data_IF_960537483393
#
_entry.id   IF_960537483393
#
_cell.length_a   1.000
_cell.length_b   1.000
_cell.length_c   1.000
_cell.angle_alpha   90.00
_cell.angle_beta   90.00
_cell.angle_gamma   90.00
#
_symmetry.space_group_name_H-M   'P 1'
#
loop_
_entity.id
_entity.type
_entity.pdbx_description
1 polymer ?
#
# COMPACT_ATOMS: atom_id res chain seq x y z
N UNK A 1 0.15 -48.71 9.75
CA UNK A 1 -0.52 -48.35 8.28
C UNK A 1 -0.76 -47.21 8.38
N UNK A 2 -0.45 -46.11 7.35
CA UNK A 2 -0.67 -44.51 6.65
C UNK A 2 -0.55 -43.52 7.98
N UNK A 3 0.46 -43.11 8.75
CA UNK A 3 0.44 -41.64 8.43
C UNK A 3 -0.40 -40.79 7.34
N UNK A 4 -1.13 -39.43 7.62
CA UNK A 4 -1.57 -38.43 6.76
C UNK A 4 -1.88 -37.05 7.96
N UNK A 5 -0.34 -35.78 7.68
CA UNK A 5 -0.06 -35.57 6.77
C UNK A 5 -0.56 -33.73 6.93
N UNK A 6 0.64 -33.10 7.64
CA UNK A 6 0.24 -31.90 8.05
C UNK A 6 -0.29 -31.06 7.03
N UNK A 7 -1.69 -30.51 7.15
CA UNK A 7 -2.63 -29.16 6.34
C UNK A 7 -1.13 -28.14 6.11
N UNK A 8 -0.59 -28.18 5.34
CA UNK A 8 0.13 -27.02 5.49
C UNK A 8 -0.49 -25.48 4.60
N UNK A 9 -0.74 -24.81 5.34
CA UNK A 9 -1.71 -23.70 5.91
C UNK A 9 -1.34 -23.09 4.04
N UNK A 10 -2.13 -22.85 3.10
CA UNK A 10 -2.28 -22.01 1.75
C UNK A 10 -1.64 -21.11 2.15
N UNK A 11 -0.68 -20.41 2.02
CA UNK A 11 0.22 -19.23 1.58
C UNK A 11 0.08 -19.21 0.35
N UNK A 12 -1.29 -18.43 0.30
CA UNK A 12 -1.08 -18.07 -1.20
C UNK A 12 -0.67 -16.71 -1.60
N UNK A 13 0.46 -17.15 -2.21
CA UNK A 13 1.60 -16.60 -2.64
C UNK A 13 0.57 -15.92 -3.74
N UNK A 14 0.28 -14.44 -3.64
CA UNK A 14 -0.37 -13.74 -4.45
C UNK A 14 0.57 -13.38 -5.70
N UNK A 15 -0.23 -13.93 -6.88
CA UNK A 15 0.90 -13.75 -7.85
C UNK A 15 1.16 -12.40 -8.48
N UNK A 16 2.42 -11.92 -8.61
CA UNK A 16 2.35 -10.41 -8.55
C UNK A 16 2.17 -10.05 -10.13
N UNK A 17 0.69 -9.49 -9.99
CA UNK A 17 0.23 -9.14 -11.02
C UNK A 17 0.95 -8.07 -10.97
N UNK A 18 2.11 -7.14 -11.88
CA UNK A 18 3.07 -5.87 -11.89
C UNK A 18 2.02 -4.71 -11.93
N UNK A 19 1.19 -4.44 -10.70
CA UNK A 19 0.40 -3.18 -10.88
C UNK A 19 1.64 -2.34 -10.67
N UNK A 20 1.99 -1.89 -11.99
CA UNK A 20 3.10 -0.86 -11.93
C UNK A 20 2.33 0.47 -11.46
N UNK A 21 2.65 0.90 -9.99
CA UNK A 21 1.83 1.98 -9.72
C UNK A 21 3.10 2.51 -9.89
N UNK A 22 2.34 4.04 -10.32
CA UNK A 22 3.44 5.03 -10.60
C UNK A 22 4.08 5.92 -9.93
N UNK A 23 5.92 5.66 -9.63
CA UNK A 23 6.59 6.09 -8.93
C UNK A 23 7.09 4.93 -7.88
N UNK A 24 6.65 3.95 -7.63
CA UNK A 24 6.79 2.92 -6.58
C UNK A 24 7.70 1.57 -7.40
N UNK A 25 8.59 1.52 -6.86
CA UNK A 25 9.54 0.48 -7.03
C UNK A 25 9.33 -0.88 -6.54
N UNK A 26 8.52 -0.46 -5.02
CA UNK A 26 8.64 -1.88 -4.37
C UNK A 26 7.06 -2.02 -3.09
N UNK A 27 7.12 -3.04 -2.86
CA UNK A 27 5.72 -3.24 -2.18
C UNK A 27 6.07 -2.67 -0.69
N UNK A 28 7.07 -2.49 -0.02
CA UNK A 28 7.39 -1.73 0.91
C UNK A 28 7.65 -0.14 0.96
N UNK A 29 7.76 0.08 -0.57
CA UNK A 29 7.66 1.53 -0.55
C UNK A 29 5.87 1.95 -0.72
N UNK A 30 5.17 1.05 -1.22
CA UNK A 30 3.77 1.78 -1.32
C UNK A 30 3.17 1.57 -0.25
N UNK A 31 3.90 0.66 1.49
CA UNK A 31 3.41 0.58 2.53
C UNK A 31 3.56 2.06 3.04
N UNK A 32 4.80 2.07 2.98
CA UNK A 32 5.34 3.85 3.28
C UNK A 32 4.78 4.97 3.12
N UNK A 33 5.13 4.84 1.86
CA UNK A 33 3.78 6.11 1.40
C UNK A 33 2.91 6.25 1.76
N UNK A 34 1.66 4.98 1.75
CA UNK A 34 0.46 5.17 2.22
C UNK A 34 0.28 5.10 3.97
N UNK A 35 1.38 4.83 4.50
CA UNK A 35 1.11 4.68 5.82
C UNK A 35 0.84 6.73 5.99
N UNK A 36 2.19 7.40 5.34
CA UNK A 36 2.46 8.48 5.58
C UNK A 36 1.24 9.49 4.87
N UNK A 37 0.70 9.32 4.26
CA UNK A 37 -0.16 9.87 3.44
C UNK A 37 -1.30 9.41 4.37
N UNK A 38 -1.83 8.39 4.83
CA UNK A 38 -3.06 8.21 6.15
C UNK A 38 -2.68 9.30 7.10
N UNK A 39 -1.62 9.34 7.71
CA UNK A 39 -0.87 10.00 8.70
C UNK A 39 -1.45 11.32 8.50
N UNK A 40 -1.00 12.16 7.19
CA UNK A 40 -1.85 12.84 6.56
C UNK A 40 -3.37 12.99 6.26
N UNK A 41 -4.42 12.44 6.42
CA UNK A 41 -5.53 12.28 6.16
C UNK A 41 -6.06 12.49 7.91
N UNK A 42 -5.22 11.60 8.97
CA UNK A 42 -5.62 11.10 9.61
C UNK A 42 -5.46 13.14 10.58
N UNK A 43 -4.60 13.77 10.22
CA UNK A 43 -4.45 15.21 10.67
C UNK A 43 -5.34 16.35 9.66
N UNK A 44 -6.50 15.77 9.18
CA UNK A 44 -7.36 16.51 8.28
C UNK A 44 -6.61 17.01 7.10
N UNK A 45 -5.56 16.54 6.16
CA UNK A 45 -5.93 16.94 4.98
C UNK A 45 -6.62 16.01 4.17
N UNK A 46 -6.78 17.22 3.16
CA UNK A 46 -8.08 16.97 1.90
C UNK A 46 -7.53 15.45 1.48
N UNK A 47 -8.90 14.51 1.46
CA UNK A 47 -8.84 13.14 0.36
C UNK A 47 -8.51 13.99 -1.21
N UNK A 48 -8.24 13.19 -1.87
CA UNK A 48 -7.30 13.28 -3.47
C UNK A 48 -8.27 12.67 -3.80
N UNK A 49 -9.08 11.66 -3.76
CA UNK A 49 -10.32 10.83 -4.19
C UNK A 49 -11.56 11.41 -3.41
N UNK A 50 -12.59 11.27 -4.55
CA UNK A 50 -13.80 11.32 -3.96
C UNK A 50 -14.02 9.70 -3.14
N UNK A 51 -14.43 10.22 -1.44
CA UNK A 51 -14.13 9.34 -0.58
C UNK A 51 -15.60 9.62 0.04
N UNK A 52 -16.39 8.78 -0.27
CA UNK A 52 -17.82 8.25 0.58
C UNK A 52 -17.56 8.29 2.40
N UNK A 53 -17.93 9.23 2.60
CA UNK A 53 -17.92 9.69 4.01
C UNK A 53 -18.11 7.88 5.28
N UNK A 54 -18.90 7.16 4.43
CA UNK A 54 -19.56 5.86 5.29
C UNK A 54 -18.33 4.81 5.22
N UNK A 55 -17.85 4.61 3.91
CA UNK A 55 -17.27 3.63 3.51
C UNK A 55 -15.60 3.35 3.63
N UNK A 56 -14.93 4.95 3.66
CA UNK A 56 -13.31 4.45 3.20
C UNK A 56 -12.76 5.13 4.01
N UNK A 57 -12.38 3.94 5.45
CA UNK A 57 -10.88 4.61 6.75
C UNK A 57 -10.40 5.08 5.88
N UNK A 58 -9.70 6.05 6.60
CA UNK A 58 -8.37 6.87 5.93
C UNK A 58 -6.93 5.89 5.45
N UNK A 59 -6.94 4.92 5.98
CA UNK A 59 -5.94 3.74 5.70
C UNK A 59 -6.23 3.19 3.59
N UNK A 60 -7.89 3.08 3.20
CA UNK A 60 -8.54 2.81 2.20
C UNK A 60 -8.02 3.52 1.71
N UNK A 61 -8.53 4.95 1.94
CA UNK A 61 -8.22 6.25 0.51
C UNK A 61 -6.28 5.98 0.32
N UNK A 62 -5.46 6.61 1.40
CA UNK A 62 -4.08 6.66 1.59
C UNK A 62 -3.79 5.42 0.52
N UNK A 63 -4.34 4.17 0.66
CA UNK A 63 -3.76 3.56 -0.49
C UNK A 63 -4.13 3.45 -1.93
N UNK A 64 -5.44 3.83 -2.16
CA UNK A 64 -5.79 4.19 -3.22
C UNK A 64 -5.39 5.37 -4.06
N UNK A 65 -4.90 6.47 -3.39
CA UNK A 65 -4.24 7.52 -3.68
C UNK A 65 -2.94 7.07 -4.23
N UNK A 66 -2.05 6.41 -3.42
CA UNK A 66 -0.72 5.93 -3.48
C UNK A 66 -0.85 5.35 -4.93
N UNK A 67 -1.91 4.17 -5.02
CA UNK A 67 -2.34 3.17 -6.07
C UNK A 67 -1.83 3.99 -7.32
N UNK A 68 -2.69 5.05 -7.20
CA UNK A 68 -3.40 6.04 -8.99
C UNK A 68 -2.32 7.27 -8.88
N UNK A 69 -1.41 7.11 -8.16
CA UNK A 69 0.25 7.70 -8.62
C UNK A 69 -0.36 9.51 -8.15
N UNK A 70 -1.74 9.39 -7.14
CA UNK A 70 -1.77 10.91 -7.04
C UNK A 70 -1.28 11.43 -5.32
N UNK A 71 -0.52 10.36 -4.98
CA UNK A 71 0.52 11.11 -3.72
C UNK A 71 1.90 11.50 -4.59
N UNK A 72 2.45 12.59 -4.43
CA UNK A 72 3.84 13.15 -4.71
C UNK A 72 4.80 12.81 -3.62
N UNK A 73 5.39 12.44 -3.93
CA UNK A 73 6.86 11.98 -2.60
C UNK A 73 8.34 11.93 -3.58
N UNK A 74 9.38 11.77 -2.57
CA UNK A 74 10.51 11.93 -3.53
C UNK A 74 11.61 10.94 -2.30
N UNK A 75 12.64 10.04 -3.04
CA UNK A 75 12.94 9.20 -2.50
C UNK A 75 14.38 10.26 -2.36
N UNK A 76 14.65 10.04 -0.69
CA UNK A 76 15.97 10.75 -0.70
C UNK A 76 17.02 9.03 -1.28
N UNK A 77 17.96 9.25 -1.75
CA UNK A 77 18.87 8.39 -1.98
C UNK A 77 20.24 8.55 -1.19
N UNK A 78 20.04 8.18 0.27
CA UNK A 78 21.66 9.20 0.82
C UNK A 78 22.76 8.20 0.10
N UNK A 79 22.93 8.94 -1.09
CA UNK A 79 24.37 8.64 -1.49
C UNK A 79 25.29 8.79 -0.48
N UNK A 80 25.81 7.75 0.72
CA UNK A 80 26.88 7.58 1.38
C UNK A 80 27.98 7.76 0.37
N UNK A 81 28.41 9.37 0.11
CA UNK A 81 30.13 9.12 -0.40
C UNK A 81 30.65 9.05 1.15
#
# INVERSE_FOLDING_TARGET
MAGADKSKSDYRSTSTHEEQWPGIDSHFRLIVVAALRCKQLLNGSPARIESDPLRRRNTSIALEEVRRGLVQFTTRNEEKS
#
